data_IF_149737901641
#
_entry.id   IF_149737901641
#
_cell.length_a   1.000
_cell.length_b   1.000
_cell.length_c   1.000
_cell.angle_alpha   90.00
_cell.angle_beta   90.00
_cell.angle_gamma   90.00
#
_symmetry.space_group_name_H-M   'P 1'
#
loop_
_entity.id
_entity.type
_entity.pdbx_description
1 polymer ?
#
# COMPACT_ATOMS: atom_id res chain seq x y z
N UNK A 1 4.37 10.75 -16.96
CA UNK A 1 4.02 9.75 -16.39
C UNK A 1 3.87 9.92 -14.61
N UNK A 2 3.22 9.61 -14.07
CA UNK A 2 2.70 9.40 -12.61
C UNK A 2 3.92 8.64 -11.42
N UNK A 3 4.41 9.07 -10.82
CA UNK A 3 4.49 8.11 -10.23
C UNK A 3 4.44 8.03 -8.84
N UNK A 4 4.29 6.68 -8.72
CA UNK A 4 3.48 6.34 -7.54
C UNK A 4 4.07 7.22 -5.86
N UNK A 5 3.43 8.26 -5.43
CA UNK A 5 3.51 9.02 -4.47
C UNK A 5 3.25 8.56 -2.89
N UNK A 6 3.79 9.22 -1.70
CA UNK A 6 3.26 8.79 -0.48
C UNK A 6 1.83 9.25 -0.58
N UNK A 7 1.44 10.09 -1.11
CA UNK A 7 -0.15 10.78 -0.78
C UNK A 7 -0.73 9.66 -1.93
N UNK A 8 -0.45 9.47 -2.84
CA UNK A 8 -1.32 7.98 -3.20
C UNK A 8 -1.22 6.85 -2.57
N UNK A 9 -0.28 6.02 -1.82
CA UNK A 9 -0.32 5.05 -1.02
C UNK A 9 -1.62 5.54 0.31
N UNK A 10 -1.36 6.54 0.86
CA UNK A 10 -2.38 7.08 2.00
C UNK A 10 -3.46 7.29 1.52
N UNK A 11 -4.28 7.62 0.25
CA UNK A 11 -5.12 7.64 -0.60
C UNK A 11 -5.84 6.14 -0.27
N UNK A 12 -4.94 5.63 -0.83
CA UNK A 12 -5.00 4.16 -1.46
C UNK A 12 -5.46 3.36 0.20
N UNK A 13 -4.68 3.26 1.39
CA UNK A 13 -5.02 3.03 1.96
C UNK A 13 -6.67 3.25 2.97
N UNK A 14 -6.52 4.65 2.65
CA UNK A 14 -8.64 5.03 3.53
C UNK A 14 -9.35 4.71 2.62
N UNK A 15 -9.25 4.71 0.66
CA UNK A 15 -10.06 3.91 0.49
C UNK A 15 -10.61 2.40 -0.09
N UNK A 16 -9.40 2.11 0.25
CA UNK A 16 -9.85 0.48 0.78
C UNK A 16 -9.74 -0.33 1.88
N UNK A 17 -9.14 0.35 2.78
CA UNK A 17 -9.11 0.10 4.23
C UNK A 17 -10.29 0.63 5.23
N UNK A 18 -10.89 1.54 4.89
CA UNK A 18 -11.86 2.29 5.50
C UNK A 18 -11.60 2.64 6.28
N UNK A 19 -10.00 3.69 6.49
CA UNK A 19 -9.85 4.05 7.49
C UNK A 19 -10.72 5.76 8.04
N UNK A 20 -10.51 5.78 9.38
CA UNK A 20 -11.20 6.54 9.76
C UNK A 20 -10.65 7.78 9.45
N UNK A 21 -9.16 8.04 9.73
CA UNK A 21 -8.27 9.21 9.35
C UNK A 21 -8.35 9.66 7.69
N UNK A 22 -7.75 10.97 8.20
CA UNK A 22 -8.12 11.46 7.38
C UNK A 22 -6.25 11.41 6.15
N UNK A 23 -6.45 11.12 4.93
CA UNK A 23 -4.88 11.08 4.43
C UNK A 23 -3.49 11.50 4.62
N UNK A 24 -4.29 13.16 5.34
CA UNK A 24 -2.69 13.75 5.58
C UNK A 24 -2.35 13.41 6.67
N UNK A 25 -3.27 12.71 7.80
CA UNK A 25 -2.47 12.34 9.20
C UNK A 25 -1.94 11.07 9.47
N UNK A 26 -1.83 10.51 8.11
CA UNK A 26 -0.99 9.11 8.12
C UNK A 26 0.43 9.42 7.64
N UNK A 27 1.64 9.04 8.49
CA UNK A 27 2.78 9.35 8.44
C UNK A 27 3.87 8.51 7.57
N UNK A 28 4.65 8.68 7.25
CA UNK A 28 5.40 7.72 6.04
C UNK A 28 5.74 6.48 6.82
N UNK A 29 6.55 7.21 7.95
CA UNK A 29 6.66 5.89 9.06
C UNK A 29 5.66 4.87 9.38
N UNK A 30 4.13 5.34 9.61
CA UNK A 30 3.33 4.33 9.95
C UNK A 30 3.21 2.60 9.68
N UNK A 31 3.35 1.89 10.34
CA UNK A 31 2.81 0.46 10.57
C UNK A 31 1.53 0.37 10.03
N UNK A 32 1.42 -0.74 8.96
CA UNK A 32 0.22 -0.85 8.80
C UNK A 32 -0.04 -1.64 9.46
N UNK A 33 0.51 -2.97 10.38
CA UNK A 33 -0.20 -3.66 11.13
C UNK A 33 0.59 -4.12 12.24
N UNK A 34 0.04 -4.25 13.63
CA UNK A 34 0.67 -4.50 14.62
C UNK A 34 0.83 -3.42 15.32
N UNK A 35 0.91 -3.54 16.70
CA UNK A 35 1.10 -2.64 18.13
C UNK A 35 1.50 -1.04 17.45
N UNK A 36 0.61 0.19 17.78
CA UNK A 36 0.92 1.63 17.34
C UNK A 36 1.01 1.48 15.79
N UNK A 37 0.45 0.63 14.96
CA UNK A 37 0.40 0.79 13.67
C UNK A 37 -1.68 1.41 12.96
N UNK A 38 -1.71 1.19 12.20
CA UNK A 38 -3.10 1.63 11.61
C UNK A 38 -4.43 0.64 12.22
N UNK A 39 -3.59 -0.90 12.86
CA UNK A 39 -4.53 -1.91 13.07
C UNK A 39 -5.00 -2.35 11.79
N UNK A 40 -4.46 -2.36 11.07
CA UNK A 40 -5.01 -3.13 9.40
C UNK A 40 -4.99 -4.66 10.40
N UNK A 41 -5.71 -5.66 9.68
CA UNK A 41 -6.15 -7.11 9.48
C UNK A 41 -5.87 -8.10 8.39
N UNK A 42 -5.96 -9.32 8.41
CA UNK A 42 -6.03 -10.03 6.89
C UNK A 42 -7.04 -9.49 6.15
N UNK A 43 -8.41 -9.14 6.30
CA UNK A 43 -9.35 -8.48 5.45
C UNK A 43 -8.94 -7.78 5.03
N UNK A 44 -7.97 -6.55 5.72
CA UNK A 44 -7.53 -5.27 5.57
C UNK A 44 -6.85 -5.23 4.35
N UNK A 45 -5.62 -6.18 4.24
CA UNK A 45 -4.95 -6.75 3.69
C UNK A 45 -4.95 -7.17 2.55
N UNK A 46 -5.99 -7.89 2.53
CA UNK A 46 -6.70 -8.91 1.41
C UNK A 46 -7.59 -7.61 0.12
N UNK A 47 -8.15 -6.33 0.96
CA UNK A 47 -8.62 -5.32 0.40
C UNK A 47 -7.71 -4.57 -0.30
N UNK A 48 -6.78 -4.06 0.32
CA UNK A 48 -5.68 -3.52 0.06
C UNK A 48 -4.29 -3.83 -1.31
N UNK A 49 -4.24 -5.59 -1.38
CA UNK A 49 -3.80 -6.07 -2.15
C UNK A 49 -4.99 -5.83 -3.81
N UNK A 50 -6.17 -5.89 -3.64
CA UNK A 50 -7.16 -6.13 -4.56
C UNK A 50 -7.19 -4.55 -5.19
N UNK A 51 -7.41 -3.39 -4.19
CA UNK A 51 -7.12 -1.99 -4.77
C UNK A 51 -5.76 -1.62 -5.92
N UNK A 52 -4.91 -1.82 -4.86
CA UNK A 52 -3.52 -2.26 -5.72
C UNK A 52 -3.46 -2.43 -7.26
N UNK A 53 -4.01 -3.71 -7.06
CA UNK A 53 -4.13 -4.43 -8.77
C UNK A 53 -5.30 -3.62 -9.44
N UNK A 54 -6.12 -2.94 -8.67
CA UNK A 54 -7.31 -2.19 -9.43
C UNK A 54 -6.32 -0.75 -10.34
N UNK A 55 -5.95 -0.24 -8.97
CA UNK A 55 -5.09 1.20 -9.35
C UNK A 55 -4.20 0.98 -10.40
N UNK A 56 -2.93 0.14 -10.61
CA UNK A 56 -2.16 0.06 -10.65
C UNK A 56 -1.94 -0.91 -11.43
N UNK A 57 -2.50 -2.37 -11.87
CA UNK A 57 -2.24 -3.54 -12.64
C UNK A 57 -1.35 -4.33 -11.95
N UNK A 58 -0.75 -3.93 -10.40
CA UNK A 58 0.53 -4.77 -9.98
C UNK A 58 -0.20 -5.76 -9.11
N UNK A 59 -0.40 -6.83 -8.99
CA UNK A 59 -0.62 -8.35 -8.94
C UNK A 59 0.24 -8.76 -7.38
N UNK A 60 -0.30 -8.94 -6.32
CA UNK A 60 1.06 -9.31 -5.28
C UNK A 60 -0.03 -11.35 -4.60
N UNK A 61 0.76 -11.78 -5.50
CA UNK A 61 0.72 -13.07 -5.29
C UNK A 61 1.01 -13.89 -4.14
N UNK A 62 2.24 -13.44 -3.99
CA UNK A 62 3.15 -14.14 -2.92
C UNK A 62 2.67 -13.45 -1.02
N UNK A 63 2.07 -14.31 -0.40
CA UNK A 63 2.37 -13.61 0.69
C UNK A 63 3.17 -12.91 1.62
N UNK A 64 4.23 -13.72 1.65
CA UNK A 64 5.69 -13.30 1.70
C UNK A 64 6.37 -11.57 1.03
N UNK A 65 5.85 -11.78 0.30
CA UNK A 65 5.96 -10.59 -0.67
C UNK A 65 5.42 -9.31 -0.12
N UNK A 66 3.76 -9.49 0.01
CA UNK A 66 3.20 -8.71 0.61
C UNK A 66 3.40 -8.34 2.16
N UNK A 67 3.84 -8.91 2.74
CA UNK A 67 4.15 -8.87 4.29
C UNK A 67 5.32 -8.06 4.06
N UNK A 68 6.23 -7.96 3.13
CA UNK A 68 7.43 -6.87 3.47
C UNK A 68 7.05 -5.73 2.59
N UNK A 69 5.68 -5.56 1.63
CA UNK A 69 5.62 -4.64 0.83
C UNK A 69 4.46 -3.92 1.98
N UNK A 70 4.04 -4.59 2.66
CA UNK A 70 2.72 -3.97 3.79
C UNK A 70 4.07 -3.85 4.65
N UNK A 71 4.79 -3.29 5.36
CA UNK A 71 5.23 -3.25 6.44
C UNK A 71 5.33 -1.69 7.06
N UNK A 72 5.13 -1.07 6.54
CA UNK A 72 5.20 0.53 6.17
C UNK A 72 3.94 1.19 5.24
N UNK A 73 4.02 2.40 5.41
CA UNK A 73 3.26 3.55 3.99
C UNK A 73 4.43 3.66 3.81
N UNK A 74 5.79 4.19 4.24
CA UNK A 74 6.53 4.01 2.96
C UNK A 74 7.31 3.36 2.66
N UNK A 75 7.50 1.79 2.91
CA UNK A 75 8.06 0.74 2.79
C UNK A 75 6.93 0.69 1.26
N UNK A 76 5.32 0.67 1.55
CA UNK A 76 4.73 0.04 0.35
C UNK A 76 4.91 1.38 -0.85
N UNK A 77 4.88 2.10 -0.32
CA UNK A 77 5.58 3.33 -1.74
C UNK A 77 6.34 2.82 -2.71
N UNK A 78 7.75 2.49 -1.67
CA UNK A 78 8.91 2.18 -2.13
C UNK A 78 8.53 0.78 -2.88
N UNK A 79 7.99 -0.27 -2.81
CA UNK A 79 7.86 -1.39 -3.39
C UNK A 79 7.01 -1.05 -4.46
N UNK A 80 5.94 -0.51 -4.42
CA UNK A 80 4.69 0.33 -5.30
C UNK A 80 5.63 0.88 -6.84
N UNK A 81 6.32 1.62 -6.15
CA UNK A 81 7.21 2.47 -7.06
C UNK A 81 8.14 1.70 -8.25
N UNK A 82 8.91 0.42 -7.55
CA UNK A 82 9.74 -0.36 -7.73
C UNK A 82 8.89 -1.25 -8.60
N UNK A 83 7.84 -2.12 -8.42
CA UNK A 83 7.28 -2.58 -9.35
C UNK A 83 6.88 -2.19 -10.40
N UNK A 84 6.18 -0.95 -10.39
CA UNK A 84 5.94 -0.14 -11.38
C UNK A 84 7.07 0.14 -12.54
N UNK A 85 8.09 0.45 -12.38
CA UNK A 85 9.30 0.81 -13.13
C UNK A 85 9.70 -0.74 -13.73
N UNK A 86 9.00 -1.69 -13.23
CA UNK A 86 9.47 -3.06 -13.25
C UNK A 86 8.70 -4.00 -14.64
N UNK A 87 7.78 -3.15 -14.18
CA UNK A 87 6.51 -3.82 -15.08
C UNK A 87 6.09 -2.70 -16.20
N UNK A 88 7.08 -2.01 -16.55
CA UNK A 88 6.65 -0.74 -17.39
C UNK A 88 7.17 -1.41 -18.72
N UNK A 89 6.38 -1.59 -19.60
CA UNK A 89 6.17 -2.29 -21.43
C UNK A 89 7.52 -1.74 -21.96
N UNK A 90 8.33 -2.85 -22.90
CA UNK A 90 9.40 -2.06 -23.18
C UNK A 90 9.11 -1.66 -24.46
#
# INVERSE_FOLDING_TARGET
MTEITLDDVRKLLVDNCMLRVPPGEIESETLLFGPGSLGLDSIDALQLTVGIEKAYGIAIADPAVAREAFHSVKTLQQWLARQRNQTKPA
#
